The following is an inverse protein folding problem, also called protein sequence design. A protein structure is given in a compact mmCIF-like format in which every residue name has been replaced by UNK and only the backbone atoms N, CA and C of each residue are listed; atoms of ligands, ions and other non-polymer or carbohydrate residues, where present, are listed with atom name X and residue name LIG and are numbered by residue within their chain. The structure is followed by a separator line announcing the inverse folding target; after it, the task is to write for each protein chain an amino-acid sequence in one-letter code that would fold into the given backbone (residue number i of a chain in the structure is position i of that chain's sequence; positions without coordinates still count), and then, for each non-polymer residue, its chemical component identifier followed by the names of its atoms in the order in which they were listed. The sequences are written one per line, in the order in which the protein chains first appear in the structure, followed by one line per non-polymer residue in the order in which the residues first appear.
data_IF_558848275224
#
_entry.id   IF_558848275224
#
_cell.length_a   1.000
_cell.length_b   1.000
_cell.length_c   1.000
_cell.angle_alpha   90.00
_cell.angle_beta   90.00
_cell.angle_gamma   90.00
#
_symmetry.space_group_name_H-M   'P 1'
#
loop_
_entity.id
_entity.type
_entity.pdbx_description
1 polymer ?
#
# COMPACT_ATOMS: atom_id res chain seq x y z
N UNK A 1 19.86 -30.25 -28.67
CA UNK A 1 19.97 -30.17 -26.96
C UNK A 1 20.02 -28.50 -26.87
N UNK A 2 20.49 -27.75 -26.99
CA UNK A 2 20.51 -26.30 -26.57
C UNK A 2 18.95 -25.29 -26.52
N UNK A 3 18.39 -25.48 -28.01
CA UNK A 3 17.17 -24.99 -28.45
C UNK A 3 15.78 -26.36 -26.98
N UNK A 4 15.84 -27.07 -27.01
CA UNK A 4 15.07 -28.06 -25.84
C UNK A 4 15.53 -27.79 -24.20
N UNK A 5 16.64 -27.07 -24.01
CA UNK A 5 17.00 -27.11 -23.13
C UNK A 5 16.44 -25.88 -22.72
N UNK A 6 16.77 -24.60 -23.64
CA UNK A 6 15.93 -22.91 -23.39
C UNK A 6 14.43 -23.48 -23.38
N UNK A 7 13.67 -24.19 -24.17
CA UNK A 7 11.94 -24.34 -23.81
C UNK A 7 11.76 -25.08 -22.91
N UNK A 8 12.58 -25.90 -22.60
CA UNK A 8 11.83 -25.96 -21.11
C UNK A 8 12.16 -25.42 -19.71
N UNK A 9 13.47 -24.21 -19.88
CA UNK A 9 12.86 -23.38 -18.83
C UNK A 9 12.44 -22.42 -19.16
N UNK A 10 12.31 -21.67 -20.45
CA UNK A 10 11.05 -20.67 -20.64
C UNK A 10 9.41 -21.56 -20.28
N UNK A 11 9.02 -22.38 -20.34
CA UNK A 11 7.92 -23.49 -19.63
C UNK A 11 7.84 -23.60 -17.95
N UNK A 12 9.65 -23.51 -17.31
CA UNK A 12 9.20 -23.52 -15.97
C UNK A 12 8.70 -22.13 -15.45
N UNK A 13 9.65 -20.99 -15.78
CA UNK A 13 9.48 -19.79 -15.62
C UNK A 13 8.04 -19.10 -15.98
N UNK A 14 7.92 -19.84 -17.14
CA UNK A 14 5.66 -19.23 -17.07
C UNK A 14 5.19 -20.00 -16.07
N UNK A 15 5.27 -21.27 -16.20
CA UNK A 15 4.58 -21.81 -14.61
C UNK A 15 4.94 -20.91 -13.75
N UNK A 16 6.03 -20.44 -12.97
CA UNK A 16 6.30 -19.96 -11.94
C UNK A 16 6.05 -18.74 -12.11
N UNK A 17 5.69 -17.94 -12.86
CA UNK A 17 5.04 -16.41 -12.61
C UNK A 17 3.26 -16.48 -12.77
N UNK A 18 3.19 -17.53 -13.15
CA UNK A 18 1.43 -17.82 -13.43
C UNK A 18 1.00 -18.52 -11.93
N UNK A 19 1.87 -19.23 -11.34
CA UNK A 19 1.67 -19.92 -9.76
C UNK A 19 1.61 -18.74 -8.70
N UNK A 20 3.12 -17.07 -9.25
CA UNK A 20 2.80 -16.30 -8.55
C UNK A 20 1.79 -15.12 -8.77
N UNK A 21 1.41 -14.67 -9.76
CA UNK A 21 0.12 -14.22 -10.28
C UNK A 21 -1.36 -14.83 -9.44
N UNK A 22 -1.53 -15.96 -9.41
CA UNK A 22 -2.67 -16.71 -8.83
C UNK A 22 -2.60 -16.44 -7.25
N UNK A 23 -1.39 -16.89 -6.73
CA UNK A 23 -0.88 -16.59 -5.39
C UNK A 23 -1.52 -14.86 -4.92
N UNK A 24 -1.03 -14.21 -5.65
CA UNK A 24 -1.46 -12.68 -5.45
C UNK A 24 -2.70 -12.52 -5.49
N UNK A 25 -3.80 -12.44 -6.66
CA UNK A 25 -4.97 -12.74 -6.69
C UNK A 25 -5.42 -12.95 -5.32
N UNK A 26 -5.46 -14.34 -4.62
CA UNK A 26 -6.28 -15.11 -3.40
C UNK A 26 -5.69 -14.22 -2.60
N UNK A 27 -4.66 -13.53 -2.33
CA UNK A 27 -4.48 -12.41 -1.21
C UNK A 27 -5.74 -11.21 -0.92
N UNK A 28 -6.04 -11.04 -1.64
CA UNK A 28 -6.86 -9.92 -1.72
C UNK A 28 -8.31 -10.59 -1.53
N UNK A 29 -8.87 -11.53 -2.37
CA UNK A 29 -9.79 -12.56 -2.04
C UNK A 29 -10.18 -12.87 -0.55
N UNK A 30 -9.09 -13.25 0.28
CA UNK A 30 -8.86 -14.18 1.61
C UNK A 30 -9.56 -12.57 2.48
N UNK A 31 -8.91 -11.41 2.22
CA UNK A 31 -9.30 -10.29 3.14
C UNK A 31 -10.44 -9.97 3.32
N UNK A 32 -11.25 -10.96 4.39
CA UNK A 32 -13.08 -10.85 4.33
C UNK A 32 -13.26 -10.64 5.54
N UNK A 33 -12.35 -10.50 6.87
CA UNK A 33 -13.10 -9.89 7.91
C UNK A 33 -12.50 -8.39 8.08
N UNK A 34 -13.40 -7.96 8.79
CA UNK A 34 -12.97 -5.85 8.79
C UNK A 34 -13.05 -6.01 10.04
N UNK A 35 -12.57 -4.38 10.23
CA UNK A 35 -11.87 -4.03 11.60
C UNK A 35 -11.86 -2.53 11.59
N UNK A 36 -12.01 -1.00 12.41
CA UNK A 36 -12.14 -0.19 12.18
C UNK A 36 -10.35 0.05 12.80
N UNK A 37 -9.51 0.35 12.40
CA UNK A 37 -7.93 0.97 12.68
C UNK A 37 -7.80 2.47 13.08
N UNK A 38 -6.82 2.88 12.99
CA UNK A 38 -6.47 4.29 13.07
C UNK A 38 -5.48 4.81 12.33
N UNK A 39 -5.41 6.05 11.63
CA UNK A 39 -4.24 6.29 11.17
C UNK A 39 -3.19 6.92 12.52
N UNK A 40 -1.84 6.10 12.24
CA UNK A 40 -1.17 6.66 12.98
C UNK A 40 0.40 7.36 12.65
N UNK A 41 0.61 7.33 10.94
CA UNK A 41 1.44 8.43 10.60
C UNK A 41 1.62 8.00 9.28
N UNK A 42 2.94 8.44 9.01
CA UNK A 42 3.56 8.03 7.51
C UNK A 42 4.30 6.80 7.12
N UNK A 43 3.68 5.81 6.32
CA UNK A 43 4.26 4.38 5.78
C UNK A 43 6.31 5.03 5.23
N UNK A 44 6.62 3.95 5.27
CA UNK A 44 7.85 3.74 4.42
C UNK A 44 7.43 3.76 2.92
N UNK A 45 6.25 3.63 2.68
CA UNK A 45 5.84 3.17 1.29
C UNK A 45 5.35 4.33 0.76
N UNK A 46 5.65 4.83 -0.45
CA UNK A 46 5.47 6.43 -1.20
C UNK A 46 5.30 6.26 -2.42
N UNK A 47 4.65 6.96 -3.36
CA UNK A 47 4.94 7.66 -4.89
C UNK A 47 5.19 9.21 -4.53
N UNK A 48 6.29 9.73 -5.82
CA UNK A 48 7.09 10.64 -5.52
C UNK A 48 7.11 11.52 -3.78
N UNK A 49 7.75 10.74 -3.16
CA UNK A 49 7.63 10.89 -1.77
C UNK A 49 5.85 11.73 -0.98
N UNK A 50 5.10 10.73 -1.66
CA UNK A 50 3.61 11.22 -0.91
C UNK A 50 3.78 9.45 0.16
N UNK A 51 3.88 9.48 1.22
CA UNK A 51 3.82 8.76 2.25
C UNK A 51 2.32 8.05 2.28
N UNK A 52 2.18 7.08 1.98
CA UNK A 52 1.12 6.45 2.32
C UNK A 52 1.03 6.40 3.51
N UNK A 53 -0.44 6.23 4.32
CA UNK A 53 -0.64 6.09 6.03
C UNK A 53 -0.14 4.78 6.22
N UNK A 54 -0.32 5.11 7.44
CA UNK A 54 0.70 3.79 8.64
C UNK A 54 -0.96 3.77 9.15
N UNK A 55 -1.28 2.39 9.34
CA UNK A 55 -2.73 2.22 10.16
C UNK A 55 -2.24 1.30 11.43
N UNK A 56 -3.05 1.20 12.21
CA UNK A 56 -2.75 0.32 13.46
C UNK A 56 -4.20 0.18 13.87
N UNK A 57 -4.52 -1.39 13.84
CA UNK A 57 -5.98 -1.95 14.05
C UNK A 57 -5.35 -3.66 14.88
N UNK A 58 -6.27 -3.88 15.80
CA UNK A 58 -5.96 -4.73 16.87
C UNK A 58 -7.07 -5.73 16.40
N UNK A 59 -6.87 -6.95 16.61
CA UNK A 59 -7.28 -8.91 16.11
C UNK A 59 -7.23 -9.44 17.45
N UNK A 60 -8.15 -9.99 18.41
CA UNK A 60 -7.67 -10.64 19.32
C UNK A 60 -6.69 -10.45 20.63
N UNK A 61 -6.57 -9.21 20.08
CA UNK A 61 -6.21 -8.72 21.52
C UNK A 61 -4.58 -8.51 21.15
N UNK A 62 -4.21 -8.37 19.72
CA UNK A 62 -2.84 -8.53 19.44
C UNK A 62 -2.79 -7.37 18.40
N UNK A 63 -1.97 -6.46 18.28
CA UNK A 63 -2.21 -5.04 17.62
C UNK A 63 -1.19 -5.10 16.20
N UNK A 64 -1.73 -5.10 14.90
CA UNK A 64 -1.02 -5.00 13.49
C UNK A 64 -0.97 -3.66 13.05
N UNK A 65 -0.13 -3.41 12.25
CA UNK A 65 -0.20 -2.37 11.38
C UNK A 65 -0.06 -2.59 9.47
N UNK A 66 -0.61 -1.93 9.25
CA UNK A 66 -1.31 -2.30 7.65
C UNK A 66 -0.95 -0.54 7.10
N UNK A 67 -0.34 -0.53 5.56
CA UNK A 67 0.56 0.55 5.30
C UNK A 67 -0.97 0.23 3.99
N UNK A 68 -1.49 1.63 3.58
CA UNK A 68 -2.70 1.82 2.57
C UNK A 68 -3.08 2.88 2.71
N UNK A 69 -4.31 3.32 1.51
CA UNK A 69 -4.42 2.38 0.63
C UNK A 69 -3.36 2.60 -0.30
N UNK A 70 -3.41 1.26 -0.92
CA UNK A 70 -2.13 1.39 -2.03
C UNK A 70 -2.75 1.31 -3.02
N UNK A 71 -2.12 2.02 -4.02
CA UNK A 71 -2.21 2.45 -5.79
C UNK A 71 -1.49 1.18 -6.75
N UNK A 72 -2.14 1.13 -8.26
CA UNK A 72 -1.07 0.08 -9.00
C UNK A 72 -0.39 0.65 -9.52
N UNK A 73 0.24 2.09 -9.64
CA UNK A 73 0.72 3.14 -9.93
C UNK A 73 0.79 4.59 -9.98
N UNK A 74 2.34 5.06 -9.60
CA UNK A 74 2.55 6.57 -9.37
C UNK A 74 2.98 7.46 -10.36
N UNK A 75 2.28 8.47 -10.38
CA UNK A 75 2.79 9.53 -11.76
C UNK A 75 2.47 10.65 -11.10
N UNK A 76 4.15 10.83 -10.40
CA UNK A 76 4.58 12.47 -9.73
C UNK A 76 5.05 13.83 -10.66
N UNK A 77 5.09 15.48 -10.08
CA UNK A 77 5.92 15.64 -10.90
C UNK A 77 5.69 17.04 -10.34
N UNK A 78 6.47 18.20 -10.33
CA UNK A 78 6.31 19.36 -9.80
C UNK A 78 5.35 20.34 -10.09
N UNK A 79 4.27 19.79 -10.87
CA UNK A 79 3.33 20.70 -11.57
C UNK A 79 2.00 19.46 -11.91
N UNK A 80 2.06 18.18 -11.20
CA UNK A 80 1.01 17.20 -11.27
C UNK A 80 0.18 17.50 -10.35
N UNK A 81 -1.28 17.80 -10.83
CA UNK A 81 -2.53 17.99 -9.26
C UNK A 81 -2.57 16.08 -9.05
N UNK A 82 -3.27 16.87 -7.83
CA UNK A 82 -3.93 15.20 -7.27
C UNK A 82 -4.86 14.93 -7.88
N UNK A 83 -5.16 13.69 -7.99
CA UNK A 83 -6.40 13.14 -8.67
C UNK A 83 -7.28 12.24 -7.65
N UNK A 84 -6.86 12.43 -6.12
CA UNK A 84 -7.35 11.66 -4.77
C UNK A 84 -8.71 13.00 -4.72
N UNK A 85 -10.14 12.35 -4.55
CA UNK A 85 -11.15 12.93 -4.25
C UNK A 85 -11.65 12.79 -2.74
N UNK A 86 -12.11 11.28 -2.94
CA UNK A 86 -12.80 11.06 -1.61
C UNK A 86 -11.89 9.59 -1.12
N UNK A 87 -12.26 9.05 -0.05
CA UNK A 87 -11.71 7.95 0.37
C UNK A 87 -12.49 6.53 -0.48
N UNK A 88 -13.40 6.80 -0.65
CA UNK A 88 -14.47 5.74 -1.02
C UNK A 88 -14.20 5.29 -2.54
N UNK A 89 -13.64 6.59 -3.56
CA UNK A 89 -13.51 6.73 -5.02
C UNK A 89 -11.92 6.95 -5.09
N UNK A 90 -11.06 5.79 -4.88
CA UNK A 90 -9.86 6.19 -4.87
C UNK A 90 -9.29 5.80 -6.40
N UNK A 91 -8.56 6.33 -6.95
CA UNK A 91 -8.10 6.18 -8.58
C UNK A 91 -7.12 5.02 -8.55
N UNK A 92 -7.35 3.80 -9.30
CA UNK A 92 -6.05 2.85 -9.21
C UNK A 92 -5.20 3.19 -8.99
N UNK A 93 -4.67 4.43 -10.13
CA UNK A 93 -3.36 5.08 -10.42
C UNK A 93 -3.20 6.44 -9.84
N UNK A 94 -2.35 6.89 -8.64
CA UNK A 94 -2.19 7.69 -7.98
C UNK A 94 -1.71 8.79 -8.75
N UNK A 95 -2.31 10.25 -8.74
CA UNK A 95 -1.30 11.46 -9.68
C UNK A 95 -1.62 12.21 -8.02
N UNK A 96 -0.02 12.96 -7.96
CA UNK A 96 0.04 14.05 -7.74
C UNK A 96 1.52 14.76 -7.56
N UNK A 97 1.27 15.63 -6.67
CA UNK A 97 3.20 16.75 -6.57
C UNK A 97 3.85 15.74 -5.82
N UNK A 98 4.78 16.14 -6.77
CA UNK A 98 6.11 15.56 -5.65
C UNK A 98 6.51 16.19 -4.58
N UNK A 99 6.64 15.53 -3.50
CA UNK A 99 7.11 16.09 -2.49
C UNK A 99 7.93 15.78 -1.95
N UNK A 100 8.80 16.99 -1.25
CA UNK A 100 9.76 17.24 -0.95
C UNK A 100 10.45 17.22 0.83
N UNK A 101 11.03 16.52 1.52
CA UNK A 101 11.36 16.73 2.59
C UNK A 101 12.72 16.65 3.33
N UNK A 102 13.16 17.29 4.18
CA UNK A 102 14.91 16.71 5.06
C UNK A 102 14.64 15.81 6.07
N UNK A 103 16.03 15.13 5.55
CA UNK A 103 16.05 13.63 6.70
C UNK A 103 16.07 12.75 5.71
N UNK A 104 15.93 11.60 6.62
CA UNK A 104 15.63 9.62 5.93
C UNK A 104 14.74 9.36 6.18
N UNK A 105 14.35 9.13 5.53
CA UNK A 105 12.54 8.59 4.54
C UNK A 105 12.07 6.80 5.32
N UNK A 106 13.47 6.67 5.71
CA UNK A 106 13.66 5.02 6.61
C UNK A 106 13.84 5.37 8.23
N UNK A 107 13.50 6.47 8.83
CA UNK A 107 13.55 6.75 9.88
C UNK A 107 11.60 7.14 10.18
N UNK A 108 11.39 6.48 11.32
CA UNK A 108 9.70 6.58 12.07
C UNK A 108 9.55 8.11 12.18
N UNK A 109 10.01 8.62 12.88
CA UNK A 109 10.47 9.84 13.30
C UNK A 109 10.22 11.02 11.73
N UNK A 110 10.51 11.18 10.98
CA UNK A 110 10.82 11.41 10.47
C UNK A 110 9.59 11.40 8.89
N UNK A 111 9.38 10.11 8.48
CA UNK A 111 8.02 9.36 8.31
C UNK A 111 6.80 10.42 9.01
N UNK A 112 6.35 10.52 10.45
CA UNK A 112 5.81 10.86 10.92
C UNK A 112 5.75 12.58 10.47
N UNK A 113 6.49 12.85 10.83
CA UNK A 113 6.73 14.49 10.97
C UNK A 113 6.53 15.02 9.49
N UNK A 114 6.83 14.56 8.23
CA UNK A 114 6.53 15.01 7.04
C UNK A 114 5.24 14.43 6.31
N UNK A 115 4.20 13.31 6.69
CA UNK A 115 3.34 13.04 6.45
C UNK A 115 2.23 13.76 6.20
N UNK A 116 2.38 14.78 6.89
CA UNK A 116 1.18 16.27 6.72
C UNK A 116 1.25 16.96 5.16
N UNK A 117 2.61 16.17 4.66
CA UNK A 117 2.89 16.86 3.23
C UNK A 117 2.23 15.96 2.23
N UNK A 118 1.66 15.18 1.95
CA UNK A 118 1.56 14.08 1.38
C UNK A 118 0.15 14.33 0.81
N UNK A 119 -0.58 14.11 0.11
CA UNK A 119 -2.14 14.39 -1.15
C UNK A 119 -2.94 13.28 0.04
N UNK A 120 -2.43 12.10 0.51
CA UNK A 120 -2.84 11.38 1.26
C UNK A 120 -3.07 11.56 2.98
N UNK A 121 -2.36 12.78 3.42
CA UNK A 121 -3.01 13.18 5.00
C UNK A 121 -4.57 13.93 5.19
N UNK A 122 -4.81 14.98 4.02
CA UNK A 122 -6.37 15.17 4.07
C UNK A 122 -6.76 14.37 4.14
N UNK A 123 -6.85 13.10 2.98
CA UNK A 123 -8.18 11.79 3.08
C UNK A 123 -8.12 11.39 4.26
N UNK A 124 -6.63 10.87 5.31
CA UNK A 124 -6.21 9.95 5.91
C UNK A 124 -5.82 10.81 6.89
N UNK A 125 -6.17 11.71 7.93
CA UNK A 125 -5.15 12.73 9.29
C UNK A 125 -4.99 11.81 9.87
N UNK A 126 -3.72 11.98 11.13
CA UNK A 126 -3.86 11.17 12.07
C UNK A 126 -4.34 11.27 13.00
N UNK A 127 -4.95 9.72 13.71
CA UNK A 127 -5.50 9.75 14.33
C UNK A 127 -7.04 9.85 14.02
N UNK A 128 -7.52 9.75 12.63
CA UNK A 128 -8.59 9.14 11.99
C UNK A 128 -9.10 7.97 12.22
N UNK A 129 -10.09 6.94 12.32
CA UNK A 129 -10.31 6.12 11.82
C UNK A 129 -10.52 5.75 10.70
N UNK A 130 -10.21 4.73 10.24
CA UNK A 130 -10.03 3.53 8.75
C UNK A 130 -11.23 2.18 8.61
N UNK A 131 -11.08 2.18 7.72
CA UNK A 131 -11.55 0.82 7.20
C UNK A 131 -10.25 -0.33 7.31
N UNK A 132 -10.08 -1.30 7.87
CA UNK A 132 -9.28 -2.33 7.27
C UNK A 132 -9.95 -3.22 7.23
N UNK A 133 -9.70 -4.44 5.96
CA UNK A 133 -9.81 -5.75 5.65
C UNK A 133 -8.59 -6.51 5.56
N UNK A 134 -8.78 -7.42 6.73
CA UNK A 134 -7.62 -8.40 7.02
C UNK A 134 -8.16 -10.17 6.89
N UNK A 135 -7.37 -10.93 6.26
CA UNK A 135 -7.39 -12.47 6.22
C UNK A 135 -7.56 -12.63 7.61
N UNK A 136 -8.94 -13.14 7.73
CA UNK A 136 -9.10 -13.94 9.26
C UNK A 136 -7.99 -15.12 9.94
N UNK A 137 -7.28 -15.95 8.88
CA UNK A 137 -6.41 -16.76 8.69
C UNK A 137 -4.78 -16.36 9.34
N UNK A 138 -4.72 -14.93 9.02
CA UNK A 138 -3.30 -14.44 8.70
C UNK A 138 -3.49 -13.19 8.75
N UNK A 139 -3.87 -12.36 9.72
CA UNK A 139 -4.54 -10.92 10.12
C UNK A 139 -3.16 -10.03 9.69
N UNK A 140 -2.12 -10.18 10.01
CA UNK A 140 -0.72 -9.75 8.85
C UNK A 140 -1.31 -9.26 7.69
N UNK A 141 -1.89 -10.02 6.47
CA UNK A 141 -2.53 -9.90 5.21
C UNK A 141 -3.97 -9.13 5.52
N UNK A 142 -3.46 -7.84 5.11
CA UNK A 142 -4.40 -6.90 5.40
C UNK A 142 -4.28 -5.61 3.96
N UNK A 143 -5.11 -5.25 4.19
CA UNK A 143 -5.72 -3.83 3.25
C UNK A 143 -6.66 -2.58 3.46
N UNK A 144 -6.20 -1.12 3.74
CA UNK A 144 -6.87 -0.47 4.21
C UNK A 144 -7.85 -0.39 3.17
N UNK A 145 -9.36 0.46 2.88
CA UNK A 145 -10.05 1.24 2.07
C UNK A 145 -9.94 2.92 1.83
#
# INVERSE_FOLDING_TARGET
MLAYLLAIICALLAILCFCIVLLRRDNKNRCTAHVVGTVTGGSKVHYGYNLLPRCAYRVNGTDYEVTGPRFEYGVTGPSVQSNLTTREDLPRTFKGRQVTFSGNIRSLHYRDLHYHKSALSELYPVGSEVDIWYDPADPRNAYVQ
#
